data_IF_692621327455
#
_entry.id   IF_692621327455
#
_cell.length_a   1.000
_cell.length_b   1.000
_cell.length_c   1.000
_cell.angle_alpha   90.00
_cell.angle_beta   90.00
_cell.angle_gamma   90.00
#
_symmetry.space_group_name_H-M   'P 1'
#
loop_
_entity.id
_entity.type
_entity.pdbx_description
1 polymer ?
#
# COMPACT_ATOMS: atom_id res chain seq x y z
N UNK A 1 21.53 16.33 -11.66
CA UNK A 1 22.47 15.68 -11.05
C UNK A 1 21.88 15.47 -9.64
N UNK A 2 22.54 14.00 -9.08
CA UNK A 2 21.83 13.45 -7.70
C UNK A 2 22.89 13.47 -6.85
N UNK A 3 22.28 13.95 -5.19
CA UNK A 3 23.50 13.62 -4.49
C UNK A 3 22.25 13.56 -3.28
N UNK A 4 22.54 11.98 -2.64
CA UNK A 4 21.40 11.37 -2.11
C UNK A 4 19.81 11.73 -2.67
N UNK A 5 19.61 12.27 -1.57
CA UNK A 5 17.82 12.74 -2.02
C UNK A 5 17.73 14.05 -2.61
N UNK A 6 18.63 15.01 -2.36
CA UNK A 6 18.55 16.22 -3.36
C UNK A 6 18.93 16.21 -4.99
N UNK A 7 18.03 16.46 -5.64
CA UNK A 7 18.14 16.54 -7.47
C UNK A 7 18.68 18.11 -7.35
N UNK A 8 19.48 18.48 -8.39
CA UNK A 8 20.17 19.37 -9.12
C UNK A 8 19.59 19.76 -10.48
N UNK A 9 19.40 20.83 -10.93
CA UNK A 9 18.74 21.10 -12.12
C UNK A 9 19.92 22.23 -11.97
N UNK A 10 21.15 22.22 -13.03
CA UNK A 10 21.67 22.92 -13.72
C UNK A 10 22.85 23.73 -12.46
N UNK A 11 23.34 22.50 -11.86
CA UNK A 11 24.24 23.11 -10.52
C UNK A 11 23.69 24.11 -9.37
N UNK A 12 21.82 23.75 -9.18
CA UNK A 12 21.30 24.85 -8.72
C UNK A 12 20.16 23.22 -7.50
N UNK A 13 20.03 22.77 -6.32
CA UNK A 13 19.24 22.48 -6.12
C UNK A 13 17.76 22.46 -5.91
N UNK A 14 17.06 21.85 -6.70
CA UNK A 14 15.70 21.86 -7.21
C UNK A 14 14.94 20.84 -6.01
N UNK A 15 15.00 19.83 -5.94
CA UNK A 15 13.90 19.08 -5.19
C UNK A 15 14.55 18.31 -4.03
N UNK A 16 14.19 18.18 -3.03
CA UNK A 16 14.60 17.63 -1.76
C UNK A 16 13.69 16.17 -1.49
N UNK A 17 13.97 15.04 -1.73
CA UNK A 17 13.36 13.85 -1.83
C UNK A 17 12.92 13.48 -0.08
N UNK A 18 11.69 13.03 -0.18
CA UNK A 18 11.46 12.35 1.39
C UNK A 18 10.48 10.83 1.01
N UNK A 19 10.47 10.06 2.03
CA UNK A 19 9.87 8.78 2.02
C UNK A 19 8.15 9.13 1.15
N UNK A 20 7.80 10.19 1.26
CA UNK A 20 6.32 10.36 1.32
C UNK A 20 5.62 11.70 0.35
N UNK A 21 6.99 12.28 -0.21
CA UNK A 21 6.71 13.22 -1.33
C UNK A 21 8.14 14.03 -1.61
N UNK A 22 8.54 15.00 -1.78
CA UNK A 22 9.08 16.00 -1.96
C UNK A 22 9.26 17.81 -1.24
N UNK A 23 10.01 18.36 -1.09
CA UNK A 23 10.32 19.38 -0.94
C UNK A 23 11.03 20.06 -2.55
N UNK A 24 10.28 21.49 -2.48
CA UNK A 24 10.91 21.98 -3.51
C UNK A 24 11.59 23.14 -2.78
N UNK A 25 12.89 22.99 -3.46
CA UNK A 25 13.97 23.95 -2.91
C UNK A 25 14.09 24.85 -3.59
N UNK A 26 13.55 25.18 -5.14
CA UNK A 26 13.34 26.23 -5.44
C UNK A 26 12.59 27.56 -5.36
N UNK A 27 12.78 28.94 -4.79
CA UNK A 27 11.90 29.66 -4.48
C UNK A 27 11.32 29.32 -3.07
N UNK A 28 10.21 29.81 -2.58
CA UNK A 28 9.50 29.62 -1.50
C UNK A 28 9.62 27.72 -0.66
N UNK A 29 10.40 27.49 0.22
CA UNK A 29 9.97 26.13 -0.01
C UNK A 29 8.51 25.67 0.62
N UNK A 30 8.42 24.94 -0.10
CA UNK A 30 6.87 23.67 0.07
C UNK A 30 7.22 22.28 0.42
N UNK A 31 6.11 21.87 1.27
CA UNK A 31 6.11 20.28 1.07
C UNK A 31 4.81 19.74 -0.31
N UNK A 32 4.81 18.89 -0.78
CA UNK A 32 4.57 18.21 -1.71
C UNK A 32 4.48 16.94 -1.60
N UNK A 33 3.34 16.57 -1.37
CA UNK A 33 2.82 14.60 -0.69
C UNK A 33 2.32 13.74 -2.00
N UNK A 34 2.88 12.56 -2.37
CA UNK A 34 2.43 11.67 -3.02
C UNK A 34 1.41 10.71 -2.36
N UNK A 35 0.08 10.70 -2.89
CA UNK A 35 -1.08 9.74 -2.50
C UNK A 35 -1.07 8.56 -3.63
N UNK A 36 -0.54 7.47 -2.85
CA UNK A 36 -0.12 6.61 -3.75
C UNK A 36 -0.57 5.16 -3.61
N UNK A 37 -0.65 4.30 -4.76
CA UNK A 37 -1.96 3.14 -4.67
C UNK A 37 -1.34 1.90 -4.11
N UNK A 38 -1.37 0.39 -3.94
CA UNK A 38 -1.06 -0.70 -3.54
C UNK A 38 0.50 -0.98 -3.90
N UNK A 39 0.96 -0.24 -5.13
CA UNK A 39 2.23 -0.74 -5.90
C UNK A 39 2.80 0.21 -5.44
N UNK A 40 2.36 1.26 -4.93
CA UNK A 40 3.49 2.43 -4.49
C UNK A 40 3.45 3.93 -6.05
N UNK A 41 2.52 3.20 -6.77
CA UNK A 41 2.22 4.33 -7.54
C UNK A 41 1.67 5.94 -7.21
N UNK A 42 2.41 7.00 -8.08
CA UNK A 42 2.32 8.13 -7.59
C UNK A 42 1.01 8.51 -8.38
N UNK A 43 -0.61 8.43 -7.42
CA UNK A 43 -1.51 8.62 -8.19
C UNK A 43 -2.28 9.91 -8.31
N UNK A 44 -1.88 11.03 -7.41
CA UNK A 44 -2.04 12.19 -7.45
C UNK A 44 -0.99 13.02 -6.69
N UNK A 45 -0.60 14.07 -6.68
CA UNK A 45 0.63 15.34 -5.96
C UNK A 45 -0.35 16.10 -5.72
N UNK A 46 0.23 16.44 -4.02
CA UNK A 46 -0.50 17.60 -3.88
C UNK A 46 0.11 18.18 -2.78
N UNK A 47 -0.22 19.64 -2.89
CA UNK A 47 0.71 21.21 -1.72
C UNK A 47 0.20 21.15 -0.25
N UNK A 48 1.51 21.41 -0.12
CA UNK A 48 1.26 21.46 1.67
C UNK A 48 -0.10 21.83 2.11
N UNK A 49 -1.01 23.03 1.19
CA UNK A 49 -2.38 22.99 1.76
C UNK A 49 -3.63 22.39 1.15
N UNK A 50 -3.03 20.72 0.55
CA UNK A 50 -4.02 20.07 0.05
C UNK A 50 -4.49 20.07 -1.47
N UNK A 51 -4.03 21.36 -1.94
CA UNK A 51 -4.43 21.22 -3.21
C UNK A 51 -3.90 20.13 -3.96
N UNK A 52 -4.91 19.44 -5.53
CA UNK A 52 -4.10 19.04 -6.26
C UNK A 52 -3.26 19.34 -7.44
N UNK A 53 -2.18 18.83 -7.24
CA UNK A 53 -1.48 19.51 -8.23
C UNK A 53 -0.62 18.69 -9.41
N UNK A 54 -1.18 17.42 -9.43
CA UNK A 54 -0.95 16.31 -10.54
C UNK A 54 -1.73 15.28 -10.40
N UNK A 55 -2.42 14.48 -11.35
CA UNK A 55 -3.18 13.50 -10.95
C UNK A 55 -2.36 12.35 -12.24
N UNK A 56 -2.15 11.02 -11.66
CA UNK A 56 -1.97 10.13 -12.71
C UNK A 56 -2.42 8.89 -12.72
N UNK A 57 -2.95 8.55 -14.19
CA UNK A 57 -3.17 6.70 -14.64
C UNK A 57 -2.99 6.02 -14.97
N UNK A 58 -2.42 4.60 -14.57
CA UNK A 58 -1.54 4.00 -14.94
C UNK A 58 -2.32 2.62 -15.90
N UNK A 59 -1.94 2.10 -17.22
CA UNK A 59 -1.92 0.53 -16.95
C UNK A 59 -1.55 -0.39 -16.23
N UNK A 60 -1.82 -1.69 -15.95
CA UNK A 60 -1.24 -2.66 -15.57
C UNK A 60 0.46 -2.43 -15.56
N UNK A 61 0.80 -2.26 -16.71
CA UNK A 61 2.57 -1.75 -17.04
C UNK A 61 2.80 -0.77 -17.00
N UNK A 62 2.01 0.05 -16.45
CA UNK A 62 2.68 1.57 -16.01
C UNK A 62 3.26 2.51 -17.04
N UNK A 63 2.85 1.92 -17.88
CA UNK A 63 1.93 2.96 -19.45
C UNK A 63 1.12 4.51 -18.60
N UNK A 64 1.33 5.38 -18.80
CA UNK A 64 0.40 6.54 -18.65
C UNK A 64 -0.75 6.61 -19.41
N UNK A 65 -1.80 6.19 -19.04
CA UNK A 65 -3.12 6.68 -20.48
C UNK A 65 -4.49 7.90 -19.91
N UNK A 66 -3.57 8.50 -18.58
CA UNK A 66 -4.38 9.84 -18.14
C UNK A 66 -3.73 10.75 -17.71
N UNK A 67 -3.41 11.81 -17.40
CA UNK A 67 -2.58 12.74 -16.24
C UNK A 67 -3.19 14.10 -16.73
N UNK A 68 -3.00 14.70 -15.05
CA UNK A 68 -3.48 16.42 -15.37
C UNK A 68 -2.13 16.92 -14.48
N UNK A 69 -1.24 17.95 -15.11
CA UNK A 69 -0.05 18.95 -14.79
C UNK A 69 1.42 17.35 -15.11
N UNK A 70 2.09 18.36 -14.75
CA UNK A 70 3.73 17.53 -14.76
C UNK A 70 4.63 18.47 -14.03
N UNK A 71 4.38 17.78 -12.46
CA UNK A 71 5.18 19.19 -11.37
C UNK A 71 6.07 18.38 -11.10
N UNK A 72 6.33 16.89 -10.95
CA UNK A 72 7.81 16.06 -10.79
C UNK A 72 7.73 14.57 -11.86
N UNK A 73 8.73 13.95 -11.67
CA UNK A 73 8.96 13.17 -12.58
C UNK A 73 8.86 11.72 -12.09
N UNK A 74 8.93 11.72 -10.81
CA UNK A 74 8.67 9.99 -9.97
C UNK A 74 6.92 9.57 -10.04
N UNK A 75 6.86 8.69 -10.81
CA UNK A 75 5.47 8.24 -11.55
C UNK A 75 5.32 6.71 -10.93
N UNK A 76 5.28 5.94 -12.24
CA UNK A 76 4.71 4.68 -11.29
C UNK A 76 5.70 3.65 -10.71
N UNK A 77 5.45 3.07 -9.62
CA UNK A 77 6.35 2.24 -8.36
C UNK A 77 7.12 3.35 -7.65
N UNK A 78 6.85 4.96 -8.03
CA UNK A 78 7.85 5.70 -7.39
C UNK A 78 9.06 6.17 -8.16
N UNK A 79 9.02 5.72 -9.22
CA UNK A 79 10.76 5.53 -10.32
C UNK A 79 10.12 6.64 -11.14
N UNK A 80 11.29 6.99 -11.35
CA UNK A 80 11.77 8.53 -12.64
C UNK A 80 11.36 8.04 -13.84
N UNK A 81 10.48 8.61 -14.02
CA UNK A 81 10.22 8.96 -15.79
C UNK A 81 11.25 9.64 -16.74
N UNK A 82 12.07 8.85 -17.07
CA UNK A 82 13.07 9.50 -17.71
C UNK A 82 12.37 9.96 -19.37
N UNK A 83 11.84 11.22 -19.85
CA UNK A 83 11.01 11.46 -21.17
C UNK A 83 11.81 11.72 -22.16
N UNK A 84 13.26 12.18 -22.40
CA UNK A 84 14.34 12.58 -22.89
C UNK A 84 14.63 11.87 -24.10
N UNK A 85 14.47 12.87 -24.98
CA UNK A 85 14.67 11.85 -26.39
C UNK A 85 13.31 10.79 -26.70
N UNK A 86 12.16 10.88 -26.03
CA UNK A 86 11.08 10.39 -26.53
C UNK A 86 10.97 8.96 -25.80
N UNK A 87 12.28 8.42 -25.10
CA UNK A 87 11.90 7.08 -25.21
C UNK A 87 10.91 6.89 -23.63
N UNK A 88 10.61 7.57 -22.83
CA UNK A 88 9.88 7.59 -22.03
C UNK A 88 10.22 6.48 -20.92
N UNK A 89 11.35 6.09 -20.52
CA UNK A 89 11.46 4.72 -19.51
C UNK A 89 11.61 5.34 -18.14
N UNK A 90 10.91 4.23 -17.52
CA UNK A 90 11.55 4.27 -15.89
C UNK A 90 12.94 3.93 -15.54
N UNK A 91 13.59 4.91 -14.51
CA UNK A 91 14.76 4.25 -13.99
C UNK A 91 14.45 3.62 -12.99
N UNK A 92 15.18 1.87 -12.81
CA UNK A 92 14.57 1.09 -11.59
C UNK A 92 15.86 1.39 -10.92
N UNK A 93 16.77 2.05 -10.93
CA UNK A 93 18.53 1.55 -10.54
C UNK A 93 19.06 0.55 -11.43
N UNK A 94 18.71 -0.24 -11.24
CA UNK A 94 19.78 -1.34 -11.92
C UNK A 94 19.34 -1.86 -13.15
N UNK A 95 18.40 -1.12 -13.83
CA UNK A 95 17.31 -0.79 -15.33
C UNK A 95 16.88 -0.02 -15.90
N UNK A 96 16.44 0.11 -17.14
CA UNK A 96 15.63 0.71 -17.53
C UNK A 96 14.41 -0.03 -17.83
N UNK A 97 13.15 0.50 -17.68
CA UNK A 97 11.94 -0.19 -17.90
C UNK A 97 11.42 0.79 -18.93
N UNK A 98 11.09 -0.32 -19.86
CA UNK A 98 10.09 0.37 -20.65
C UNK A 98 8.92 0.05 -20.72
N UNK A 99 7.72 0.77 -20.01
CA UNK A 99 6.23 0.61 -19.96
C UNK A 99 5.02 0.15 -21.05
N UNK A 100 6.13 0.89 -22.25
CA UNK A 100 5.36 0.50 -23.17
C UNK A 100 5.23 -0.65 -24.02
N UNK A 101 6.51 -1.27 -23.77
CA UNK A 101 6.65 -3.02 -23.99
C UNK A 101 5.94 -3.68 -22.88
N UNK A 102 6.27 -3.00 -21.61
CA UNK A 102 6.05 -3.84 -20.22
C UNK A 102 7.62 -4.67 -20.16
N UNK A 103 8.58 -4.56 -20.52
CA UNK A 103 9.46 -5.06 -20.21
C UNK A 103 11.26 -4.13 -19.40
N UNK A 104 11.79 -4.97 -19.22
CA UNK A 104 13.49 -4.02 -19.07
C UNK A 104 14.10 -4.48 -20.27
N UNK A 105 14.94 -2.83 -20.75
CA UNK A 105 15.51 -2.72 -21.95
C UNK A 105 16.79 -3.65 -21.28
N UNK A 106 17.56 -3.90 -20.32
CA UNK A 106 18.46 -4.88 -20.73
C UNK A 106 18.14 -6.01 -19.49
N UNK A 107 19.46 -6.82 -19.98
CA UNK A 107 19.65 -8.93 -19.31
C UNK A 107 19.36 -7.94 -17.76
N UNK A 108 18.47 -9.15 -17.23
CA UNK A 108 18.51 -9.59 -15.33
C UNK A 108 19.68 -9.79 -14.72
N UNK A 109 20.37 -8.48 -13.96
CA UNK A 109 21.88 -9.21 -13.18
C UNK A 109 21.30 -10.53 -12.37
N UNK A 110 20.19 -10.98 -12.04
CA UNK A 110 20.12 -12.11 -11.50
C UNK A 110 19.43 -12.89 -12.62
N UNK A 111 19.84 -13.22 -13.46
CA UNK A 111 18.73 -13.85 -14.61
C UNK A 111 19.21 -15.80 -14.29
N UNK A 112 20.12 -15.99 -13.72
CA UNK A 112 20.42 -17.23 -13.02
C UNK A 112 19.71 -17.45 -12.11
N UNK A 113 18.98 -16.85 -11.38
CA UNK A 113 18.24 -16.98 -10.26
C UNK A 113 16.36 -17.83 -10.67
N UNK A 114 16.36 -17.19 -11.74
CA UNK A 114 15.14 -17.26 -12.42
C UNK A 114 15.14 -17.69 -14.18
N UNK A 115 15.78 -19.13 -14.17
CA UNK A 115 15.95 -19.89 -15.36
C UNK A 115 14.66 -20.18 -16.30
N UNK A 116 13.78 -20.44 -15.51
CA UNK A 116 12.27 -20.21 -16.13
C UNK A 116 11.38 -19.03 -16.52
N UNK A 117 12.47 -17.84 -16.61
CA UNK A 117 11.21 -16.45 -16.87
C UNK A 117 12.48 -16.04 -17.58
N UNK A 118 12.30 -15.09 -19.11
CA UNK A 118 13.32 -14.35 -19.45
C UNK A 118 13.96 -13.35 -19.02
N UNK A 119 15.04 -13.06 -19.32
CA UNK A 119 16.06 -12.07 -18.13
C UNK A 119 15.29 -10.64 -18.79
N UNK A 120 14.57 -10.03 -19.47
CA UNK A 120 13.99 -9.15 -19.50
C UNK A 120 12.86 -8.65 -18.88
N UNK A 121 11.93 -9.84 -18.06
CA UNK A 121 10.58 -9.95 -17.53
C UNK A 121 10.59 -8.88 -16.61
N UNK A 122 8.97 -7.85 -16.68
CA UNK A 122 9.20 -7.41 -14.92
C UNK A 122 7.93 -8.15 -14.20
N UNK A 123 8.70 -8.33 -13.09
CA UNK A 123 7.12 -8.67 -11.86
C UNK A 123 7.04 -9.87 -12.32
N UNK A 124 7.76 -10.69 -12.89
CA UNK A 124 7.01 -12.35 -13.56
C UNK A 124 5.83 -12.30 -14.39
N UNK A 125 5.13 -11.20 -14.68
CA UNK A 125 4.40 -10.98 -15.87
C UNK A 125 3.26 -10.74 -14.76
N UNK A 126 3.27 -10.45 -13.85
CA UNK A 126 2.32 -10.11 -13.18
C UNK A 126 2.27 -8.76 -12.16
N UNK A 127 2.65 -7.43 -13.00
CA UNK A 127 2.59 -6.47 -12.01
C UNK A 127 1.25 -5.54 -11.83
N UNK A 128 0.23 -6.59 -11.38
CA UNK A 128 -0.47 -5.54 -10.65
C UNK A 128 -0.25 -6.07 -9.04
N UNK A 129 0.33 -7.52 -8.95
CA UNK A 129 1.12 -8.53 -7.36
C UNK A 129 2.43 -7.83 -7.10
N UNK A 130 3.19 -7.53 -7.93
CA UNK A 130 4.50 -7.05 -7.58
C UNK A 130 4.99 -5.78 -8.16
N UNK A 131 6.07 -5.72 -8.14
CA UNK A 131 6.89 -4.54 -7.88
C UNK A 131 7.94 -4.96 -8.44
N UNK A 132 9.50 -4.50 -8.78
CA UNK A 132 10.95 -4.72 -8.68
C UNK A 132 11.16 -3.01 -7.95
N UNK A 133 12.12 -3.17 -6.97
CA UNK A 133 12.36 -2.41 -6.19
C UNK A 133 13.76 -1.81 -6.81
N UNK A 134 14.41 -2.75 -7.44
CA UNK A 134 15.79 -2.07 -7.76
C UNK A 134 15.90 -2.37 -9.66
N UNK A 135 15.10 -2.67 -10.23
CA UNK A 135 15.69 -3.57 -11.23
C UNK A 135 16.32 -4.79 -11.19
N UNK A 136 16.40 -5.80 -10.25
CA UNK A 136 16.70 -6.84 -10.12
C UNK A 136 15.81 -7.73 -9.44
N UNK A 137 15.12 -7.78 -8.95
CA UNK A 137 14.29 -8.63 -8.23
C UNK A 137 12.71 -8.16 -7.79
N UNK A 138 11.80 -8.60 -7.97
CA UNK A 138 10.18 -8.32 -8.01
C UNK A 138 9.88 -8.48 -6.69
N UNK A 139 9.15 -8.21 -5.67
CA UNK A 139 8.65 -8.23 -4.46
C UNK A 139 6.95 -7.64 -4.54
N UNK A 140 6.28 -8.25 -3.64
CA UNK A 140 5.17 -7.80 -3.71
C UNK A 140 5.36 -6.12 -3.08
N UNK A 141 3.86 -5.44 -3.80
CA UNK A 141 3.93 -3.63 -4.10
C UNK A 141 3.49 -3.29 -3.04
N UNK A 142 2.86 -3.33 -1.83
CA UNK A 142 2.79 -3.36 -0.19
C UNK A 142 3.84 -4.29 0.36
N UNK A 143 4.79 -2.88 1.45
CA UNK A 143 5.97 -3.68 1.98
C UNK A 143 5.94 -2.90 3.39
N UNK A 144 5.63 -4.03 4.40
CA UNK A 144 5.48 -3.29 5.72
C UNK A 144 5.88 -3.55 6.98
N UNK A 145 6.61 -2.72 8.06
CA UNK A 145 7.90 -2.97 8.53
C UNK A 145 7.11 -4.27 9.65
N UNK A 146 5.83 -4.07 10.00
CA UNK A 146 5.55 -5.10 11.20
C UNK A 146 4.10 -5.88 10.75
N UNK A 147 4.20 -6.98 11.35
CA UNK A 147 2.62 -7.73 10.50
C UNK A 147 0.87 -6.71 10.99
N UNK A 148 1.43 -6.40 12.25
CA UNK A 148 0.17 -5.31 12.41
C UNK A 148 0.08 -3.73 11.34
N UNK A 149 1.62 -3.20 10.66
CA UNK A 149 0.89 -2.69 9.62
C UNK A 149 0.16 -3.08 8.82
N UNK A 150 1.17 -4.41 7.90
CA UNK A 150 0.20 -4.59 7.56
C UNK A 150 -1.14 -4.97 7.22
N UNK A 151 -1.24 -5.51 8.49
CA UNK A 151 -2.90 -6.24 8.58
C UNK A 151 -4.07 -4.93 8.60
N UNK A 152 -3.38 -3.71 9.41
CA UNK A 152 -4.16 -2.25 9.16
C UNK A 152 -4.29 -1.78 7.80
N UNK A 153 -3.24 -1.78 6.72
CA UNK A 153 -3.53 -1.70 5.55
C UNK A 153 -4.54 -2.63 4.81
N UNK A 154 -4.38 -3.72 4.94
CA UNK A 154 -5.20 -4.95 4.63
C UNK A 154 -6.73 -4.68 4.96
N UNK A 155 -7.16 -4.11 6.30
CA UNK A 155 -8.46 -4.03 6.93
C UNK A 155 -8.92 -2.87 5.97
N UNK A 156 -8.22 -1.47 5.92
CA UNK A 156 -8.19 -0.05 5.32
C UNK A 156 -8.63 -1.00 3.70
N UNK A 157 -8.02 -1.70 2.65
CA UNK A 157 -8.55 -1.84 1.71
C UNK A 157 -9.75 -2.79 1.13
N UNK A 158 -9.65 -3.99 2.24
CA UNK A 158 -10.54 -5.17 1.68
C UNK A 158 -12.18 -5.04 2.91
N UNK A 159 -11.98 -4.49 4.14
CA UNK A 159 -12.72 -4.03 5.17
C UNK A 159 -14.21 -3.50 4.12
N UNK A 160 -13.76 -2.72 3.59
CA UNK A 160 -15.06 -1.80 3.39
C UNK A 160 -15.36 -2.27 2.18
N UNK A 161 -14.84 -2.97 1.40
CA UNK A 161 -15.03 -4.03 0.47
C UNK A 161 -16.31 -5.08 0.72
N UNK A 162 -15.55 -5.70 1.60
CA UNK A 162 -16.27 -6.55 2.63
C UNK A 162 -17.78 -6.34 3.05
N UNK A 163 -18.25 -5.58 3.60
CA UNK A 163 -18.89 -4.80 4.28
C UNK A 163 -20.15 -4.47 3.10
N UNK A 164 -19.66 -4.13 1.88
CA UNK A 164 -20.51 -3.18 0.73
C UNK A 164 -21.12 -4.30 0.16
N UNK A 165 -19.96 -5.68 -0.11
CA UNK A 165 -20.51 -6.80 -0.41
C UNK A 165 -21.18 -8.14 0.31
N UNK A 166 -21.07 -8.18 1.62
CA UNK A 166 -21.59 -9.01 2.46
C UNK A 166 -20.64 -9.92 2.39
N UNK A 167 -19.75 -10.25 2.19
CA UNK A 167 -18.82 -11.22 2.00
C UNK A 167 -17.15 -11.26 2.97
N UNK A 168 -17.53 -12.62 3.27
CA UNK A 168 -16.21 -12.18 4.34
C UNK A 168 -15.31 -12.58 3.27
N UNK A 169 -14.04 -11.88 3.93
CA UNK A 169 -12.85 -11.50 3.04
C UNK A 169 -11.26 -11.99 3.73
N UNK A 170 -10.71 -12.79 3.36
CA UNK A 170 -9.77 -13.90 3.78
C UNK A 170 -8.28 -13.91 3.25
N UNK A 171 -7.20 -13.18 4.08
CA UNK A 171 -5.72 -13.80 3.64
C UNK A 171 -4.65 -13.78 4.75
N UNK A 172 -3.62 -14.08 3.88
CA UNK A 172 -2.39 -14.62 4.62
C UNK A 172 -1.52 -13.11 4.69
N UNK A 173 -0.84 -13.41 6.13
CA UNK A 173 0.01 -12.23 6.51
C UNK A 173 1.34 -12.82 5.95
N UNK A 174 2.66 -12.54 5.52
CA UNK A 174 3.95 -13.44 4.76
C UNK A 174 5.49 -12.49 5.44
N UNK A 175 6.04 -13.28 5.64
CA UNK A 175 7.14 -12.81 5.27
C UNK A 175 8.25 -12.32 4.26
N UNK A 176 8.27 -10.73 3.76
CA UNK A 176 9.11 -10.91 2.50
C UNK A 176 10.74 -10.71 2.99
N UNK A 177 11.59 -12.05 2.11
CA UNK A 177 12.99 -11.73 2.34
C UNK A 177 13.35 -11.12 1.02
N UNK A 178 14.52 -10.80 1.19
CA UNK A 178 15.76 -10.21 0.37
C UNK A 178 17.19 -10.55 -0.47
N UNK A 179 18.06 -11.31 -0.75
CA UNK A 179 18.48 -11.90 -0.40
C UNK A 179 19.06 -12.58 1.22
N UNK A 180 17.75 -13.40 1.31
CA UNK A 180 18.03 -14.59 2.61
C UNK A 180 17.49 -13.08 3.83
N UNK A 181 17.38 -12.39 3.54
CA UNK A 181 16.86 -10.99 4.77
C UNK A 181 15.82 -10.69 5.51
N UNK A 182 15.39 -10.67 6.12
CA UNK A 182 13.88 -10.21 6.79
C UNK A 182 14.01 -8.53 5.91
N UNK A 183 13.01 -8.20 5.27
CA UNK A 183 12.72 -6.66 5.23
C UNK A 183 11.40 -6.26 5.36
N UNK A 184 10.64 -7.05 5.59
CA UNK A 184 9.41 -7.25 6.13
C UNK A 184 8.29 -7.64 5.87
N UNK A 185 6.84 -7.31 5.97
CA UNK A 185 6.12 -8.22 5.77
C UNK A 185 5.08 -7.78 4.34
N UNK A 186 4.13 -9.18 3.82
CA UNK A 186 3.19 -8.27 3.24
C UNK A 186 2.07 -9.32 3.19
N UNK A 187 1.16 -8.86 2.46
CA UNK A 187 -0.35 -9.95 2.33
C UNK A 187 -0.33 -10.43 1.00
N UNK A 188 -1.53 -11.45 1.20
CA UNK A 188 -1.60 -11.82 -0.28
C UNK A 188 -3.38 -11.43 -0.75
N UNK A 189 -3.15 -11.59 -1.73
CA UNK A 189 -4.87 -11.00 -2.54
C UNK A 189 -5.80 -11.72 -1.43
N UNK A 190 -7.04 -11.03 -1.23
CA UNK A 190 -8.22 -11.47 -0.42
C UNK A 190 -8.95 -13.04 -1.24
N UNK A 191 -9.07 -13.92 -0.38
CA UNK A 191 -10.62 -14.34 -0.93
C UNK A 191 -11.61 -14.24 -0.37
N UNK A 192 -12.52 -14.56 -1.09
CA UNK A 192 -14.00 -14.33 -0.63
C UNK A 192 -14.52 -15.33 -0.24
N UNK A 193 -15.71 -15.41 0.34
CA UNK A 193 -16.37 -16.31 1.04
C UNK A 193 -17.86 -15.87 1.04
N UNK A 194 -19.23 -16.70 1.36
CA UNK A 194 -20.60 -16.05 2.09
C UNK A 194 -20.52 -16.09 3.55
N UNK A 195 -19.95 -17.07 4.06
CA UNK A 195 -20.35 -17.23 5.51
C UNK A 195 -19.02 -17.97 6.54
N UNK A 196 -18.00 -18.07 5.77
CA UNK A 196 -16.63 -18.48 6.11
C UNK A 196 -15.56 -18.52 4.79
N UNK A 197 -14.67 -18.00 5.48
CA UNK A 197 -13.64 -17.77 4.13
C UNK A 197 -12.53 -18.56 4.43
N UNK A 198 -11.87 -19.11 3.46
CA UNK A 198 -10.05 -19.86 3.26
C UNK A 198 -9.44 -18.97 3.30
N UNK A 199 -8.20 -18.98 4.02
CA UNK A 199 -7.50 -18.02 3.96
C UNK A 199 -6.26 -18.43 2.38
N UNK A 200 -5.92 -17.21 1.66
CA UNK A 200 -4.83 -17.94 0.58
C UNK A 200 -3.80 -17.79 1.21
N UNK A 201 -3.30 -18.68 0.00
CA UNK A 201 -1.77 -19.11 0.75
C UNK A 201 -0.70 -18.03 0.09
N UNK A 202 0.45 -17.90 0.99
CA UNK A 202 1.82 -16.75 0.65
C UNK A 202 2.03 -17.46 -0.98
N UNK A 203 2.27 -16.06 -1.52
CA UNK A 203 3.24 -16.22 -2.83
C UNK A 203 4.63 -16.99 -2.92
N UNK A 204 4.84 -18.11 -3.31
CA UNK A 204 5.87 -18.05 -4.19
C UNK A 204 6.29 -19.18 -2.54
N UNK A 205 5.97 -19.29 -1.89
CA UNK A 205 6.18 -20.72 -0.59
C UNK A 205 6.58 -19.98 0.11
N UNK A 206 6.09 -18.52 0.56
CA UNK A 206 6.69 -17.32 1.64
C UNK A 206 6.16 -18.00 3.23
N UNK A 207 6.93 -17.67 3.92
CA UNK A 207 6.67 -17.85 5.39
C UNK A 207 5.36 -17.21 5.49
N UNK A 208 4.04 -18.15 6.15
CA UNK A 208 3.36 -17.31 6.41
C UNK A 208 3.23 -17.24 8.09
N UNK A 209 3.31 -16.02 8.46
CA UNK A 209 3.35 -15.50 9.88
C UNK A 209 2.12 -14.62 10.38
N UNK A 210 0.50 -15.01 9.59
CA UNK A 210 -0.18 -14.29 10.86
C UNK A 210 -1.86 -14.60 9.77
N UNK A 211 -2.61 -14.81 9.91
CA UNK A 211 -4.16 -15.17 9.11
C UNK A 211 -4.81 -13.66 9.60
N UNK A 212 -5.52 -13.30 8.22
CA UNK A 212 -6.21 -11.99 8.39
C UNK A 212 -7.26 -12.14 7.55
N UNK A 213 -8.92 -11.86 8.62
CA UNK A 213 -9.95 -11.79 7.50
C UNK A 213 -10.97 -10.79 8.26
N UNK A 214 -12.02 -10.65 7.41
CA UNK A 214 -13.23 -9.60 7.44
C UNK A 214 -14.17 -10.22 7.94
N UNK A 215 -14.98 -9.65 8.72
CA UNK A 215 -16.83 -9.69 8.96
C UNK A 215 -17.37 -9.09 7.66
N UNK A 216 -18.81 -9.41 7.32
CA UNK A 216 -19.45 -8.82 6.06
C UNK A 216 -20.22 -7.60 6.97
N UNK A 217 -20.98 -6.89 6.30
CA UNK A 217 -21.90 -5.84 7.03
C UNK A 217 -22.69 -6.59 8.11
N UNK A 218 -23.00 -5.66 9.33
CA UNK A 218 -23.47 -6.02 10.33
C UNK A 218 -25.02 -6.59 10.34
N UNK A 219 -25.06 -7.84 10.48
CA UNK A 219 -26.26 -8.99 10.90
C UNK A 219 -26.32 -9.18 12.36
N UNK A 220 -27.59 -9.14 13.05
CA UNK A 220 -28.18 -9.51 13.87
C UNK A 220 -27.64 -11.07 14.51
N UNK A 221 -28.02 -11.64 13.30
CA UNK A 221 -27.34 -13.54 13.32
C UNK A 221 -26.27 -14.10 13.43
N UNK A 222 -25.42 -12.74 13.52
CA UNK A 222 -23.98 -13.34 13.47
C UNK A 222 -22.86 -12.82 14.12
N UNK A 223 -21.91 -13.15 14.26
CA UNK A 223 -20.90 -12.94 15.04
C UNK A 223 -19.75 -11.85 14.30
N UNK A 224 -20.41 -10.70 14.42
CA UNK A 224 -19.67 -9.70 13.25
C UNK A 224 -18.16 -8.90 14.02
N UNK A 225 -18.62 -8.87 15.49
CA UNK A 225 -17.36 -7.81 15.74
C UNK A 225 -16.78 -8.62 17.41
N UNK A 226 -16.20 -10.25 16.65
CA UNK A 226 -15.46 -10.87 17.30
C UNK A 226 -14.83 -12.32 16.32
N UNK A 227 -13.51 -12.96 16.88
CA UNK A 227 -13.41 -13.91 16.57
C UNK A 227 -14.14 -15.27 16.81
N UNK A 228 -14.49 -16.12 15.88
CA UNK A 228 -15.32 -17.41 16.04
C UNK A 228 -14.59 -18.16 16.79
N UNK A 229 -15.41 -19.18 17.29
CA UNK A 229 -14.30 -20.56 17.83
C UNK A 229 -13.79 -20.89 16.75
N UNK A 230 -13.76 -21.38 15.93
CA UNK A 230 -13.40 -21.52 14.42
C UNK A 230 -12.28 -21.14 14.17
N UNK A 231 -12.27 -19.73 14.13
CA UNK A 231 -10.94 -19.02 13.96
C UNK A 231 -10.04 -18.75 15.07
N UNK A 232 -10.39 -19.06 16.32
CA UNK A 232 -9.41 -19.06 17.21
C UNK A 232 -8.92 -20.72 17.32
N UNK A 233 -9.25 -21.44 16.85
CA UNK A 233 -8.79 -22.99 16.44
C UNK A 233 -7.98 -22.95 15.81
N UNK A 234 -8.21 -22.30 14.83
CA UNK A 234 -6.95 -22.13 13.74
C UNK A 234 -6.03 -21.63 13.83
N UNK A 235 -6.01 -20.11 14.80
CA UNK A 235 -5.00 -19.40 14.82
C UNK A 235 -3.95 -19.84 16.10
N UNK A 236 -4.71 -20.98 16.99
CA UNK A 236 -3.98 -21.54 17.85
C UNK A 236 -3.39 -22.76 16.96
N UNK A 237 -3.84 -23.33 16.08
CA UNK A 237 -3.00 -24.38 15.20
C UNK A 237 -1.95 -24.06 14.49
N UNK A 238 -1.91 -22.80 14.48
CA UNK A 238 -1.01 -22.32 13.08
C UNK A 238 0.10 -21.18 14.06
N UNK A 239 -0.45 -20.57 15.81
CA UNK A 239 0.56 -20.52 16.43
C UNK A 239 1.53 -19.14 16.08
N UNK A 240 0.34 -19.12 15.00
CA UNK A 240 1.01 -17.51 14.50
C UNK A 240 -0.34 -16.31 14.70
N UNK A 241 -0.06 -14.91 14.97
CA UNK A 241 -1.53 -14.60 15.36
C UNK A 241 -2.13 -14.41 14.26
N UNK A 242 -3.48 -13.95 14.75
CA UNK A 242 -4.62 -13.67 13.66
C UNK A 242 -5.51 -12.47 14.05
N UNK A 243 -5.24 -11.34 12.73
CA UNK A 243 -6.16 -10.43 12.90
C UNK A 243 -8.01 -10.38 12.64
N UNK A 244 -8.51 -9.64 12.65
CA UNK A 244 -10.13 -9.44 12.24
C UNK A 244 -10.39 -8.04 12.15
N UNK A 245 -10.55 -7.98 10.80
CA UNK A 245 -11.50 -6.42 10.53
C UNK A 245 -12.85 -6.66 10.29
N UNK A 246 -13.00 -5.63 11.64
CA UNK A 246 -15.15 -5.74 12.04
C UNK A 246 -15.66 -4.67 10.81
N UNK A 247 -17.00 -5.28 11.06
CA UNK A 247 -17.67 -3.85 10.63
C UNK A 247 -18.06 -3.05 11.32
N UNK A 248 -17.31 -3.07 12.92
CA UNK A 248 -17.43 -1.62 13.66
C UNK A 248 -16.77 -0.61 13.42
N UNK A 249 -15.87 -1.06 12.58
CA UNK A 249 -14.30 -0.56 12.07
C UNK A 249 -12.85 -1.06 13.16
N UNK A 250 -13.33 -1.76 14.18
CA UNK A 250 -12.55 -2.11 15.08
C UNK A 250 -11.30 -3.11 14.29
N UNK A 251 -9.95 -3.22 14.10
CA UNK A 251 -9.09 -4.16 13.87
C UNK A 251 -8.80 -4.85 15.25
N UNK A 252 -8.69 -6.15 15.20
CA UNK A 252 -8.50 -7.08 16.19
C UNK A 252 -7.44 -8.11 16.27
N UNK A 253 -6.33 -8.06 16.94
CA UNK A 253 -5.41 -9.44 17.00
C UNK A 253 -5.75 -10.30 18.31
N UNK A 254 -5.66 -11.85 17.66
CA UNK A 254 -5.48 -12.45 18.79
C UNK A 254 -4.37 -13.07 18.91
N UNK A 255 -3.35 -13.43 20.24
CA UNK A 255 -2.28 -13.78 20.32
C UNK A 255 -2.65 -15.10 20.60
N UNK A 256 -1.80 -15.93 20.25
CA UNK A 256 -2.01 -17.66 21.12
C UNK A 256 -1.83 -18.20 21.62
N UNK A 257 -0.36 -17.48 21.92
CA UNK A 257 0.30 -17.78 23.14
C UNK A 257 -0.21 -17.07 24.50
N UNK A 258 -0.79 -15.90 24.34
CA UNK A 258 -1.58 -15.17 25.63
C UNK A 258 -3.17 -15.66 25.48
N UNK A 259 -3.44 -16.07 24.98
CA UNK A 259 -4.96 -16.60 24.28
C UNK A 259 -5.24 -15.01 24.88
N UNK A 260 -5.19 -13.79 24.20
CA UNK A 260 -5.61 -12.31 24.77
C UNK A 260 -6.05 -11.78 23.39
N UNK A 261 -7.09 -11.22 22.79
CA UNK A 261 -7.97 -10.34 22.02
C UNK A 261 -7.27 -8.75 22.58
N UNK A 262 -6.95 -7.85 21.15
CA UNK A 262 -6.56 -6.64 21.65
C UNK A 262 -6.80 -6.12 20.77
N UNK A 263 -7.16 -4.45 20.58
CA UNK A 263 -7.53 -4.19 19.52
C UNK A 263 -6.27 -2.97 19.13
N UNK A 264 -5.96 -3.16 17.77
CA UNK A 264 -5.19 -2.90 16.82
C UNK A 264 -5.11 -1.61 16.39
N UNK A 265 -6.24 -1.07 15.68
CA UNK A 265 -6.60 0.26 15.95
C UNK A 265 -8.90 0.01 15.62
N UNK A 266 -8.92 1.23 15.60
CA UNK A 266 -10.61 1.64 15.38
C UNK A 266 -11.27 2.50 14.16
N UNK A 267 -10.13 2.83 13.47
CA UNK A 267 -10.08 3.93 12.43
C UNK A 267 -10.43 2.88 11.29
N UNK A 268 -11.04 1.86 10.40
CA UNK A 268 -10.92 1.13 9.93
C UNK A 268 -12.35 1.18 9.30
N UNK A 269 -12.59 1.59 7.80
CA UNK A 269 -14.19 1.32 6.99
C UNK A 269 -14.72 0.74 7.75
N UNK A 270 -16.24 1.39 7.95
CA UNK A 270 -17.18 0.63 9.23
C UNK A 270 -18.56 0.70 8.74
N UNK A 271 -19.33 -0.23 9.03
CA UNK A 271 -20.99 -0.42 8.34
C UNK A 271 -21.55 0.49 9.15
N UNK A 272 -22.43 1.81 8.61
CA UNK A 272 -23.06 2.42 9.31
C UNK A 272 -24.05 2.45 10.20
N UNK A 273 -24.40 1.02 9.90
CA UNK A 273 -25.95 0.39 10.83
C UNK A 273 -25.33 -0.45 11.73
N UNK A 274 -24.10 -0.71 11.85
CA UNK A 274 -23.14 -1.31 13.08
C UNK A 274 -23.70 -0.93 14.46
N UNK A 275 -24.33 -1.35 15.33
CA UNK A 275 -24.73 -0.47 16.69
C UNK A 275 -23.52 -0.36 17.27
N UNK A 276 -22.23 -0.80 17.27
CA UNK A 276 -21.21 -1.18 17.84
C UNK A 276 -20.09 -0.19 16.81
N UNK A 277 -20.51 0.61 15.67
CA UNK A 277 -20.03 0.96 15.25
C UNK A 277 -18.69 2.27 15.74
N UNK A 278 -17.71 2.32 15.63
CA UNK A 278 -16.37 2.93 16.04
C UNK A 278 -16.09 4.23 15.65
N UNK A 279 -16.25 4.35 14.69
CA UNK A 279 -16.11 6.18 13.25
C UNK A 279 -17.08 6.15 12.70
N UNK A 280 -16.04 7.16 11.32
CA UNK A 280 -17.56 7.62 10.95
C UNK A 280 -17.23 7.52 9.44
N UNK A 281 -16.17 6.37 9.07
CA UNK A 281 -15.16 6.39 7.83
C UNK A 281 -16.31 5.05 7.27
N UNK A 282 -16.90 6.13 6.28
CA UNK A 282 -17.91 5.05 5.44
C UNK A 282 -17.06 3.60 4.29
N UNK A 283 -17.88 2.66 4.35
CA UNK A 283 -17.12 1.92 3.27
C UNK A 283 -16.93 1.74 1.87
N UNK A 284 -17.60 3.28 1.48
CA UNK A 284 -17.28 3.55 0.31
C UNK A 284 -16.53 4.35 -0.37
N UNK A 285 -15.90 4.75 0.67
CA UNK A 285 -14.92 6.20 0.69
C UNK A 285 -13.54 5.88 0.94
N UNK A 286 -13.13 4.29 0.89
CA UNK A 286 -11.75 3.54 0.76
C UNK A 286 -11.09 4.61 0.15
N UNK A 287 -10.70 5.18 -1.14
CA UNK A 287 -9.44 5.90 -1.56
C UNK A 287 -9.55 6.98 -0.95
N UNK A 288 -10.25 7.86 -0.61
CA UNK A 288 -10.30 9.39 -0.09
C UNK A 288 -9.80 9.06 1.38
N UNK A 289 -10.41 7.91 1.98
CA UNK A 289 -9.70 7.85 3.72
C UNK A 289 -8.83 7.14 3.72
N UNK A 290 -7.99 6.36 2.51
CA UNK A 290 -6.72 6.29 2.78
C UNK A 290 -5.84 7.29 2.44
N UNK A 291 -6.23 8.38 2.02
CA UNK A 291 -5.77 9.74 1.71
C UNK A 291 -5.42 10.64 2.68
N UNK A 292 -6.64 10.41 3.54
CA UNK A 292 -7.08 11.44 4.43
C UNK A 292 -6.13 10.75 5.81
N UNK A 293 -6.51 9.68 6.00
CA UNK A 293 -5.53 9.16 6.68
C UNK A 293 -4.00 9.11 6.65
N UNK A 294 -3.33 8.87 5.48
CA UNK A 294 -2.42 8.93 5.33
C UNK A 294 -1.61 10.30 5.89
N UNK A 295 -2.14 12.05 5.25
CA UNK A 295 -2.42 12.84 5.16
C UNK A 295 -2.28 13.08 7.35
N UNK A 296 -3.30 12.72 7.75
CA UNK A 296 -3.39 12.52 8.77
C UNK A 296 -1.88 12.32 9.54
N UNK A 297 -1.52 10.79 9.48
CA UNK A 297 -0.43 10.75 9.93
C UNK A 297 0.44 11.16 9.62
N UNK A 298 0.84 11.52 8.36
CA UNK A 298 2.39 12.52 8.00
C UNK A 298 2.06 13.87 8.96
N UNK A 299 1.11 13.99 8.97
CA UNK A 299 1.00 15.63 9.74
C UNK A 299 1.15 15.39 11.32
N UNK A 300 1.62 14.10 11.89
CA UNK A 300 1.35 13.92 13.01
C UNK A 300 3.27 13.49 13.33
N UNK A 301 3.73 12.95 12.64
CA UNK A 301 5.66 12.92 12.72
C UNK A 301 6.14 14.19 13.45
N UNK A 302 6.58 14.12 14.03
CA UNK A 302 7.20 15.27 14.44
C UNK A 302 8.70 15.74 13.44
N UNK A 303 9.01 14.68 13.00
CA UNK A 303 9.84 15.20 11.89
C UNK A 303 9.51 16.04 10.85
N UNK A 304 8.54 16.40 10.90
CA UNK A 304 7.36 17.69 10.05
C UNK A 304 7.12 18.38 10.85
N UNK A 305 7.71 19.41 10.91
CA UNK A 305 7.51 20.33 11.67
C UNK A 305 6.44 21.92 11.15
N UNK A 306 5.45 21.38 10.97
CA UNK A 306 4.09 21.95 10.77
C UNK A 306 3.22 22.34 11.69
N UNK A 307 3.54 23.72 11.89
CA UNK A 307 2.73 24.70 12.98
C UNK A 307 1.25 24.67 12.98
N UNK A 308 0.93 24.09 14.31
CA UNK A 308 -0.43 23.67 14.34
C UNK A 308 -1.26 24.89 14.24
N UNK A 309 -1.72 26.21 13.94
CA UNK A 309 -2.09 27.44 13.50
C UNK A 309 -2.63 26.97 11.70
N UNK A 310 -1.72 26.13 11.32
CA UNK A 310 -2.09 25.50 9.67
C UNK A 310 -3.16 24.20 9.26
N UNK A 311 -3.39 23.59 10.37
CA UNK A 311 -4.33 22.15 10.38
C UNK A 311 -5.69 22.40 10.18
N UNK A 312 -6.21 23.59 10.12
CA UNK A 312 -7.80 23.78 9.85
C UNK A 312 -7.89 24.58 8.14
N UNK A 313 -9.35 23.63 7.72
CA UNK A 313 -9.49 23.54 6.35
C UNK A 313 -8.74 22.74 5.25
N UNK A 314 -9.16 20.93 4.86
CA UNK A 314 -9.34 20.74 3.91
C UNK A 314 -10.83 19.78 3.78
N UNK A 315 -11.48 20.54 2.81
CA UNK A 315 -12.83 20.11 2.12
C UNK A 315 -12.49 19.79 0.90
N UNK A 316 -13.42 18.52 0.81
CA UNK A 316 -13.79 17.98 -0.71
C UNK A 316 -12.59 18.28 -1.99
N UNK A 317 -12.21 17.20 -2.41
CA UNK A 317 -11.96 16.61 -3.94
C UNK A 317 -12.00 14.89 -3.40
N UNK A 318 -13.02 13.88 -3.63
CA UNK A 318 -13.35 12.66 -4.16
C UNK A 318 -14.82 12.29 -4.01
#
# INVERSE_FOLDING_TARGET
DYCGNVIYENGTQKLLLTEEGYINLTGTQQYHYYLKDHQGNNRVVINQSGTVEETNHYYPFGGVFGTTGNTQPYKYNGKELDTKQGLNWYDYGARHYDAALGRFTTNDPLAEKYYSMSPYTYCADNPVKFIDPNGMEYAPGDLFKTKRAAAKDWGMYYNGASIIRKREMGSSIYEVKQKGKLKGYSYSAANEGEHSVSISLPPNGERFVGSIHSHGDADAEHINNKFSKADIKYIEKTKENGYLATPSGDLLEYNPYSKKTSIVTSDLPSDPKDPKRKNNINPKDIPAEKGKQRMKELLQKPDLNIPVSQREHIHWVF
#
